data_IF_057276496129
#
_entry.id   IF_057276496129
#
_cell.length_a   1.000
_cell.length_b   1.000
_cell.length_c   1.000
_cell.angle_alpha   90.00
_cell.angle_beta   90.00
_cell.angle_gamma   90.00
#
_symmetry.space_group_name_H-M   'P 1'
#
loop_
_entity.id
_entity.type
_entity.pdbx_description
1 polymer ?
#
# COMPACT_ATOMS: atom_id res chain seq x y z
N UNK A 1 48.36 -36.48 -8.83
CA UNK A 1 49.02 -35.02 -10.02
C UNK A 1 47.85 -35.20 -10.60
N UNK A 2 47.65 -33.73 -11.03
CA UNK A 2 47.97 -32.50 -11.11
C UNK A 2 47.10 -31.55 -11.43
N UNK A 3 46.13 -30.29 -11.52
CA UNK A 3 46.21 -29.02 -11.69
C UNK A 3 45.07 -28.84 -12.94
N UNK A 4 44.36 -28.21 -12.72
CA UNK A 4 43.92 -27.20 -13.95
C UNK A 4 42.87 -26.04 -13.03
N UNK A 5 43.27 -25.33 -12.37
CA UNK A 5 43.08 -23.83 -12.85
C UNK A 5 42.03 -23.50 -14.24
N UNK A 6 41.47 -22.60 -14.01
CA UNK A 6 41.04 -21.34 -12.98
C UNK A 6 40.13 -20.71 -13.42
N UNK A 7 39.91 -19.61 -12.43
CA UNK A 7 38.81 -18.43 -12.61
C UNK A 7 39.20 -17.29 -13.64
N UNK A 8 38.08 -17.24 -13.91
CA UNK A 8 37.51 -16.24 -15.34
C UNK A 8 37.27 -14.49 -14.55
N UNK A 9 38.42 -13.72 -14.74
CA UNK A 9 38.56 -12.40 -14.51
C UNK A 9 38.71 -11.25 -15.11
N UNK A 10 38.33 -10.32 -15.38
CA UNK A 10 37.29 -9.69 -15.61
C UNK A 10 37.40 -8.53 -17.63
N UNK A 11 36.45 -8.35 -17.96
CA UNK A 11 36.43 -7.33 -19.24
C UNK A 11 37.04 -6.02 -18.79
N UNK A 12 37.96 -5.72 -18.65
CA UNK A 12 38.64 -4.34 -19.13
C UNK A 12 38.74 -3.53 -20.51
N UNK A 13 37.63 -3.01 -20.53
CA UNK A 13 38.25 -1.66 -21.73
C UNK A 13 38.78 -0.28 -21.41
N UNK A 14 39.48 -0.58 -22.27
CA UNK A 14 40.45 0.87 -22.56
C UNK A 14 40.33 1.00 -23.49
N UNK A 15 40.13 2.40 -24.62
CA UNK A 15 41.13 3.53 -23.91
C UNK A 15 40.50 4.48 -25.51
N UNK A 16 40.75 5.75 -25.69
CA UNK A 16 41.80 6.45 -25.49
C UNK A 16 40.68 8.25 -24.95
N UNK A 17 41.88 8.87 -23.91
CA UNK A 17 42.46 9.52 -23.69
C UNK A 17 42.73 10.42 -25.10
N UNK A 18 42.73 11.70 -24.28
CA UNK A 18 43.42 13.04 -25.32
C UNK A 18 42.20 14.30 -25.37
N UNK A 19 42.05 15.19 -24.80
CA UNK A 19 42.73 16.21 -23.87
C UNK A 19 42.29 17.69 -23.70
N UNK A 20 43.28 18.14 -22.65
CA UNK A 20 43.52 19.47 -22.60
C UNK A 20 42.37 20.13 -20.94
N UNK A 21 42.48 20.68 -19.93
CA UNK A 21 42.38 21.89 -19.06
C UNK A 21 42.85 23.17 -19.92
N UNK A 22 41.91 23.42 -19.40
CA UNK A 22 42.07 25.28 -19.44
C UNK A 22 41.17 26.23 -18.49
N UNK A 23 41.58 26.59 -16.78
CA UNK A 23 40.62 27.59 -16.08
C UNK A 23 41.59 28.77 -16.45
N UNK A 24 41.54 30.20 -15.78
CA UNK A 24 40.25 30.66 -15.01
C UNK A 24 39.46 31.73 -15.38
N UNK A 25 38.51 32.57 -15.13
CA UNK A 25 38.63 34.03 -14.65
C UNK A 25 37.44 34.21 -14.05
N UNK A 26 37.14 35.25 -13.32
CA UNK A 26 35.89 35.77 -12.64
C UNK A 26 34.80 36.52 -13.14
N UNK A 27 33.85 36.75 -12.63
CA UNK A 27 32.55 37.36 -12.47
C UNK A 27 32.07 38.48 -13.79
N UNK A 28 30.78 38.98 -13.19
CA UNK A 28 30.18 39.16 -12.32
C UNK A 28 28.41 39.03 -12.99
N UNK A 29 27.48 39.25 -11.74
CA UNK A 29 26.23 39.34 -11.66
C UNK A 29 25.00 39.32 -13.03
N UNK A 30 23.83 38.66 -12.38
CA UNK A 30 22.22 39.45 -12.66
C UNK A 30 21.59 38.25 -12.93
N UNK A 31 21.05 36.79 -12.50
CA UNK A 31 19.72 36.33 -12.86
C UNK A 31 19.24 36.40 -11.28
N UNK A 32 18.40 37.02 -11.38
CA UNK A 32 17.03 36.76 -10.69
C UNK A 32 16.82 35.42 -9.68
N UNK A 33 16.53 35.26 -7.86
CA UNK A 33 16.55 34.16 -7.64
C UNK A 33 14.54 33.82 -8.37
N UNK A 34 14.03 32.81 -8.28
CA UNK A 34 12.79 32.47 -8.69
C UNK A 34 12.05 32.75 -7.55
N UNK A 35 10.63 32.99 -7.91
CA UNK A 35 9.93 33.60 -6.81
C UNK A 35 10.02 32.39 -5.28
N UNK A 36 9.80 32.71 -4.17
CA UNK A 36 9.98 31.51 -3.31
C UNK A 36 8.72 31.36 -3.05
N UNK A 37 8.06 30.27 -3.44
CA UNK A 37 6.61 29.64 -3.44
C UNK A 37 6.85 29.09 -2.47
N UNK A 38 6.32 29.08 -1.03
CA UNK A 38 6.02 28.46 0.12
C UNK A 38 6.10 27.09 -0.46
N UNK A 39 7.49 26.48 -0.17
CA UNK A 39 7.51 24.77 -0.14
C UNK A 39 6.57 24.84 1.03
N UNK A 40 5.39 24.10 1.05
CA UNK A 40 4.30 24.04 2.43
C UNK A 40 5.12 22.76 2.33
N UNK A 41 6.05 22.00 3.06
CA UNK A 41 6.58 20.87 3.79
C UNK A 41 5.23 20.49 4.10
N UNK A 42 4.45 19.93 3.44
CA UNK A 42 3.20 18.76 4.01
C UNK A 42 3.89 17.70 4.53
N UNK A 43 4.49 18.20 6.33
CA UNK A 43 4.56 17.51 7.38
C UNK A 43 3.99 16.60 7.34
N UNK A 44 4.31 15.18 6.67
CA UNK A 44 3.65 13.90 6.39
C UNK A 44 3.22 13.42 7.64
N UNK A 45 2.53 13.47 8.70
CA UNK A 45 2.19 13.01 9.92
C UNK A 45 2.47 11.18 9.92
N UNK A 46 3.22 11.11 10.65
CA UNK A 46 3.50 9.32 10.80
C UNK A 46 2.17 8.68 11.00
N UNK A 47 2.41 7.98 10.04
CA UNK A 47 0.72 7.13 10.52
C UNK A 47 0.30 6.48 11.65
N UNK A 48 1.35 6.15 12.27
CA UNK A 48 1.12 5.76 14.12
C UNK A 48 0.41 6.70 15.03
N UNK A 49 0.89 7.96 14.39
CA UNK A 49 0.31 8.83 15.38
C UNK A 49 -1.05 8.90 15.51
N UNK A 50 -1.85 8.31 14.77
CA UNK A 50 -3.36 8.10 14.86
C UNK A 50 -3.77 6.88 16.14
N UNK A 51 -2.83 6.35 16.30
CA UNK A 51 -3.24 4.99 17.40
C UNK A 51 -3.10 5.08 18.83
N UNK A 52 -3.43 4.73 19.80
CA UNK A 52 -2.93 4.76 21.18
C UNK A 52 -1.62 4.04 21.11
N UNK A 53 -0.71 4.24 22.00
CA UNK A 53 0.57 3.94 22.67
C UNK A 53 0.87 2.61 22.04
N UNK A 54 -0.28 1.86 23.04
CA UNK A 54 -0.06 0.14 22.80
C UNK A 54 -0.36 -0.34 21.58
N UNK A 55 -1.13 0.37 20.43
CA UNK A 55 -1.48 -0.14 19.34
C UNK A 55 -0.46 0.30 18.42
N UNK A 56 0.38 1.34 18.67
CA UNK A 56 1.47 1.87 18.11
C UNK A 56 2.54 0.82 18.11
N UNK A 57 3.07 0.45 19.13
CA UNK A 57 3.80 -0.87 19.40
C UNK A 57 3.57 -1.97 19.18
N UNK A 58 2.59 -2.36 19.45
CA UNK A 58 2.22 -3.60 17.98
C UNK A 58 2.00 -2.97 16.77
N UNK A 59 1.64 -2.19 16.54
CA UNK A 59 1.91 -1.69 14.53
C UNK A 59 3.39 -1.90 14.25
N UNK A 60 4.30 -1.18 15.36
CA UNK A 60 5.53 -1.17 15.41
C UNK A 60 6.41 -2.93 14.51
N UNK A 61 6.03 -3.49 15.70
CA UNK A 61 6.49 -5.45 15.78
C UNK A 61 6.24 -5.54 14.70
N UNK A 62 4.76 -5.48 14.21
CA UNK A 62 4.46 -6.41 13.10
C UNK A 62 5.05 -6.08 11.85
N UNK A 63 5.35 -4.30 11.89
CA UNK A 63 5.90 -3.75 10.75
C UNK A 63 7.60 -4.71 10.32
N UNK A 64 7.99 -4.88 11.64
CA UNK A 64 9.28 -5.21 11.40
C UNK A 64 9.33 -6.72 10.68
N UNK A 65 7.83 -6.95 10.83
CA UNK A 65 7.72 -8.37 9.76
C UNK A 65 7.86 -8.39 8.39
N UNK A 66 8.02 -6.86 8.02
CA UNK A 66 7.95 -7.02 6.44
C UNK A 66 6.36 -6.28 6.10
N UNK A 67 5.52 -6.17 7.12
CA UNK A 67 4.27 -5.15 6.30
C UNK A 67 4.29 -3.88 6.36
N UNK A 68 3.86 -2.73 5.02
CA UNK A 68 3.81 -1.54 5.32
C UNK A 68 3.11 -1.42 6.94
N UNK A 69 3.86 -0.01 7.17
CA UNK A 69 3.27 0.32 8.39
C UNK A 69 1.77 0.77 8.25
N UNK A 70 1.33 1.98 7.50
CA UNK A 70 0.08 1.79 7.03
C UNK A 70 -1.14 0.77 6.45
N UNK A 71 -0.84 -0.29 6.45
CA UNK A 71 -1.50 -1.37 6.06
C UNK A 71 -1.90 -1.84 7.73
N UNK A 72 -0.73 -1.70 8.61
CA UNK A 72 -0.41 -2.26 9.71
C UNK A 72 -1.61 -1.07 10.94
N UNK A 73 -1.18 0.15 10.51
CA UNK A 73 -2.06 1.13 11.26
C UNK A 73 -3.52 0.67 11.00
N UNK A 74 -3.98 0.74 9.55
CA UNK A 74 -5.39 0.56 9.45
C UNK A 74 -5.97 -0.83 9.80
N UNK A 75 -5.17 -1.82 9.93
CA UNK A 75 -5.60 -3.05 10.81
C UNK A 75 -5.79 -2.99 12.10
N UNK A 76 -5.09 -2.36 12.77
CA UNK A 76 -5.21 -1.93 13.95
C UNK A 76 -6.25 -1.45 14.40
N UNK A 77 -6.64 -0.36 13.41
CA UNK A 77 -7.91 0.56 14.05
C UNK A 77 -9.06 -0.42 13.47
N UNK A 78 -9.07 -1.55 12.79
CA UNK A 78 -10.15 -2.31 12.17
C UNK A 78 -10.69 -3.34 13.54
N UNK A 79 -9.24 -3.72 13.47
CA UNK A 79 -9.38 -5.32 14.08
C UNK A 79 -9.01 -5.12 15.86
N UNK A 80 -8.26 -3.32 16.19
CA UNK A 80 -7.93 -3.77 17.32
C UNK A 80 -6.42 -4.00 18.22
N UNK A 81 -6.35 -4.74 18.67
CA UNK A 81 -4.85 -4.90 19.66
C UNK A 81 -4.48 -6.35 19.66
N UNK A 82 -5.16 -7.31 19.21
CA UNK A 82 -4.90 -8.56 19.07
C UNK A 82 -2.97 -8.91 17.80
N UNK A 83 -2.92 -9.04 18.25
CA UNK A 83 -1.29 -9.44 16.93
C UNK A 83 -1.48 -10.54 16.08
N UNK A 84 -1.90 -11.93 16.89
CA UNK A 84 -2.76 -12.80 16.21
C UNK A 84 -3.90 -12.28 15.20
N UNK A 85 -4.22 -12.02 15.48
CA UNK A 85 -6.00 -11.42 14.52
C UNK A 85 -5.74 -10.36 13.55
N UNK A 86 -4.90 -9.16 14.51
CA UNK A 86 -4.08 -8.28 13.49
C UNK A 86 -2.90 -8.71 11.90
N UNK A 87 -2.56 -9.74 12.08
CA UNK A 87 -1.67 -10.40 10.86
C UNK A 87 -2.32 -11.38 10.61
N UNK A 88 -3.74 -12.21 10.81
CA UNK A 88 -3.92 -13.29 9.80
C UNK A 88 -5.68 -12.04 9.10
N UNK A 89 -5.64 -10.98 9.83
CA UNK A 89 -6.62 -9.93 9.06
C UNK A 89 -5.04 -9.39 7.79
N UNK A 90 -3.74 -9.14 7.77
CA UNK A 90 -3.05 -9.25 6.95
C UNK A 90 -2.76 -9.97 5.87
N UNK A 91 -2.50 -10.82 6.23
CA UNK A 91 -2.14 -12.10 4.90
C UNK A 91 -3.78 -12.37 4.45
N UNK A 92 -5.05 -12.23 4.71
CA UNK A 92 -6.46 -11.84 3.78
C UNK A 92 -6.35 -10.50 3.06
N UNK A 93 -6.17 -10.03 3.23
CA UNK A 93 -5.95 -8.51 2.51
C UNK A 93 -5.22 -8.78 1.65
N UNK A 94 -3.58 -9.22 1.37
CA UNK A 94 -2.83 -9.57 0.71
C UNK A 94 -3.31 -10.65 -0.04
N UNK A 95 -4.20 -12.14 0.42
CA UNK A 95 -4.39 -13.04 -0.59
C UNK A 95 -6.11 -12.20 -1.48
N UNK A 96 -6.37 -11.75 -1.19
CA UNK A 96 -7.07 -11.26 -2.31
C UNK A 96 -6.75 -9.79 -2.95
N UNK A 97 -5.28 -9.01 -2.43
CA UNK A 97 -4.85 -8.27 -3.53
C UNK A 97 -4.02 -9.09 -4.77
N UNK A 98 -3.92 -10.64 -4.44
CA UNK A 98 -3.07 -11.22 -5.00
C UNK A 98 -4.11 -11.29 -6.15
N UNK A 99 -5.34 -11.57 -5.71
CA UNK A 99 -6.78 -11.69 -6.69
C UNK A 99 -6.90 -10.55 -7.59
N UNK A 100 -6.51 -9.29 -7.62
CA UNK A 100 -6.52 -7.85 -8.38
C UNK A 100 -7.69 -6.98 -7.34
N UNK A 101 -7.96 -7.59 -6.37
CA UNK A 101 -8.92 -6.60 -5.34
C UNK A 101 -8.33 -5.45 -4.66
N UNK A 102 -8.72 -4.00 -4.76
CA UNK A 102 -8.08 -3.42 -3.96
C UNK A 102 -8.25 -3.11 -2.70
N UNK A 103 -6.60 -3.02 -2.12
CA UNK A 103 -6.45 -2.68 -0.65
C UNK A 103 -7.58 -2.35 0.38
N UNK A 104 -8.01 -1.45 -0.01
CA UNK A 104 -8.71 -0.39 0.42
C UNK A 104 -10.47 -1.24 0.63
N UNK A 105 -10.79 -1.83 -0.32
CA UNK A 105 -12.02 -2.25 -0.58
C UNK A 105 -12.11 -3.67 0.52
N UNK A 106 -10.82 -4.34 -0.02
CA UNK A 106 -10.32 -5.72 0.74
C UNK A 106 -10.75 -5.39 2.42
N UNK A 107 -10.10 -4.18 2.88
CA UNK A 107 -10.21 -4.30 4.31
C UNK A 107 -11.36 -3.53 4.79
N UNK A 108 -12.18 -3.20 4.13
CA UNK A 108 -13.57 -2.22 4.38
C UNK A 108 -14.60 -3.81 4.62
N UNK A 109 -14.08 -4.43 3.49
CA UNK A 109 -15.04 -5.65 3.31
C UNK A 109 -14.76 -6.27 4.75
N UNK A 110 -13.46 -7.24 5.02
CA UNK A 110 -12.76 -7.73 5.91
C UNK A 110 -13.69 -7.16 7.42
N UNK A 111 -13.46 -6.10 7.36
CA UNK A 111 -13.95 -5.42 8.71
C UNK A 111 -15.53 -5.61 8.70
N UNK A 112 -16.04 -5.30 7.74
CA UNK A 112 -17.71 -5.94 8.13
C UNK A 112 -18.15 -6.83 8.14
N UNK A 113 -17.50 -7.60 7.63
CA UNK A 113 -17.71 -9.37 8.08
C UNK A 113 -16.53 -9.86 8.96
N UNK A 114 -16.08 -9.12 9.97
CA UNK A 114 -15.38 -9.42 10.65
C UNK A 114 -14.37 -10.86 10.55
N UNK A 115 -13.71 -10.57 9.51
CA UNK A 115 -12.86 -11.59 8.95
C UNK A 115 -13.32 -13.38 8.71
N UNK A 116 -14.73 -12.80 7.79
CA UNK A 116 -15.21 -14.55 7.43
C UNK A 116 -14.64 -14.41 6.14
N UNK A 117 -13.48 -14.74 6.11
CA UNK A 117 -13.03 -15.03 4.57
C UNK A 117 -13.99 -16.13 3.23
N UNK A 118 -15.05 -16.88 3.97
CA UNK A 118 -15.84 -17.56 2.73
C UNK A 118 -16.45 -16.29 2.19
N UNK A 119 -17.23 -15.41 3.02
CA UNK A 119 -18.42 -14.16 2.50
C UNK A 119 -17.58 -13.40 1.87
N UNK A 120 -16.48 -12.78 2.38
CA UNK A 120 -15.83 -11.74 1.66
C UNK A 120 -15.43 -11.87 0.10
N UNK A 121 -14.89 -13.59 -0.03
CA UNK A 121 -15.01 -14.23 -1.27
C UNK A 121 -16.30 -14.23 -2.47
N UNK A 122 -17.18 -14.04 -1.53
CA UNK A 122 -18.76 -14.20 -2.21
C UNK A 122 -18.66 -12.41 -2.36
N UNK A 123 -19.12 -11.75 -1.58
CA UNK A 123 -18.97 -10.54 -1.09
C UNK A 123 -18.18 -9.34 -2.10
N UNK A 124 -16.78 -9.36 -2.03
CA UNK A 124 -15.79 -8.58 -3.01
C UNK A 124 -16.15 -8.43 -4.51
N UNK A 125 -16.47 -9.53 -5.14
CA UNK A 125 -16.78 -9.12 -6.36
C UNK A 125 -18.45 -8.42 -6.69
N UNK A 126 -18.59 -8.68 -6.39
CA UNK A 126 -20.45 -7.74 -6.49
C UNK A 126 -20.33 -6.65 -5.46
N UNK A 127 -19.79 -6.49 -4.48
CA UNK A 127 -19.37 -5.30 -3.58
C UNK A 127 -18.47 -3.75 -4.85
N UNK A 128 -17.15 -4.28 -5.54
CA UNK A 128 -16.43 -3.68 -6.34
C UNK A 128 -17.08 -3.50 -7.31
N UNK A 129 -17.79 -4.33 -8.32
CA UNK A 129 -18.60 -3.84 -9.04
C UNK A 129 -19.53 -3.41 -9.19
N UNK A 130 -20.75 -3.15 -8.38
CA UNK A 130 -21.87 -2.07 -7.67
C UNK A 130 -21.21 -0.86 -7.29
N UNK A 131 -20.11 -0.68 -6.90
CA UNK A 131 -19.40 0.53 -6.21
C UNK A 131 -18.95 0.72 -7.31
N UNK A 132 -17.86 0.60 -8.54
CA UNK A 132 -17.91 0.59 -10.04
C UNK A 132 -18.71 1.72 -11.03
N UNK A 133 -20.31 0.92 -10.42
CA UNK A 133 -21.16 1.39 -11.23
C UNK A 133 -21.62 2.77 -10.84
N UNK A 134 -21.15 3.35 -9.58
CA UNK A 134 -21.36 4.61 -8.84
C UNK A 134 -22.56 4.43 -7.81
N UNK A 135 -22.71 3.08 -7.16
CA UNK A 135 -23.70 3.00 -6.10
C UNK A 135 -22.64 3.40 -4.74
N UNK A 136 -23.31 3.81 -3.72
CA UNK A 136 -22.59 4.34 -2.75
C UNK A 136 -22.68 3.26 -1.89
N UNK A 137 -20.72 3.08 -1.49
CA UNK A 137 -20.68 1.90 -0.36
C UNK A 137 -21.63 1.38 0.66
N UNK A 138 -21.67 2.63 1.77
CA UNK A 138 -22.09 2.19 2.55
C UNK A 138 -23.85 1.15 2.32
N UNK A 139 -24.20 2.02 1.30
CA UNK A 139 -25.26 1.04 0.57
C UNK A 139 -25.63 -0.20 -0.16
N UNK A 140 -24.38 -0.67 -0.84
CA UNK A 140 -24.14 -1.56 -1.28
C UNK A 140 -23.94 -2.82 -0.50
N UNK A 141 -23.12 -2.24 0.80
CA UNK A 141 -22.57 -3.31 2.09
C UNK A 141 -23.61 -3.54 2.45
N UNK A 142 -24.90 -2.74 2.98
CA UNK A 142 -25.84 -2.98 3.60
C UNK A 142 -27.17 -3.83 2.67
N UNK A 143 -27.35 -3.19 1.37
CA UNK A 143 -27.90 -4.53 0.66
C UNK A 143 -27.38 -5.64 0.69
N UNK A 144 -25.64 -6.00 0.23
CA UNK A 144 -25.25 -7.16 -0.09
C UNK A 144 -25.25 -8.24 1.32
N UNK A 145 -25.25 -7.14 2.50
CA UNK A 145 -24.97 -8.19 3.53
C UNK A 145 -26.81 -8.42 4.18
N UNK A 146 -28.03 -7.95 3.38
CA UNK A 146 -29.19 -8.27 3.56
C UNK A 146 -29.39 -9.39 2.60
N UNK A 147 -29.17 -9.31 1.44
CA UNK A 147 -29.35 -10.34 -0.09
C UNK A 147 -28.23 -11.64 0.11
N UNK A 148 -27.61 -11.69 1.23
CA UNK A 148 -27.13 -13.14 1.36
C UNK A 148 -25.35 -12.90 0.68
N UNK A 149 -24.95 -12.19 0.00
CA UNK A 149 -24.03 -11.68 -0.76
C UNK A 149 -24.35 -11.98 -2.43
N UNK A 150 -26.14 -11.88 -2.78
CA UNK A 150 -26.38 -12.03 -3.81
C UNK A 150 -26.26 -10.83 -4.36
N UNK A 151 -25.65 -10.47 -5.31
CA UNK A 151 -25.79 -9.00 -6.73
C UNK A 151 -27.16 -8.69 -7.45
N UNK A 152 -27.37 -9.79 -7.59
CA UNK A 152 -28.93 -9.05 -7.98
C UNK A 152 -30.21 -8.43 -7.83
N UNK A 153 -30.44 -9.51 -6.14
CA UNK A 153 -30.78 -8.96 -4.98
C UNK A 153 -30.37 -7.49 -4.29
N UNK A 154 -29.21 -7.92 -4.56
CA UNK A 154 -28.51 -6.41 -3.83
C UNK A 154 -29.30 -5.15 -4.96
N UNK A 155 -28.62 -5.52 -5.97
CA UNK A 155 -29.04 -4.21 -7.11
C UNK A 155 -30.07 -3.91 -6.68
N UNK A 156 -31.65 -4.88 -7.42
CA UNK A 156 -33.08 -4.83 -7.03
C UNK A 156 -33.12 -3.86 -5.81
N UNK A 157 -32.43 -4.13 -4.61
CA UNK A 157 -32.65 -3.22 -3.47
C UNK A 157 -31.87 -1.92 -3.56
N UNK A 158 -31.10 -1.69 -3.97
CA UNK A 158 -30.91 -0.54 -3.93
C UNK A 158 -31.50 0.70 -5.22
N UNK A 159 -31.96 -0.36 -6.19
CA UNK A 159 -32.88 0.68 -7.73
C UNK A 159 -34.03 0.75 -6.94
N UNK A 160 -34.77 -0.07 -5.75
CA UNK A 160 -35.84 0.12 -4.77
C UNK A 160 -36.46 1.54 -4.47
#
# INVERSE_FOLDING_TARGET
MSHMKGLPKPYHLNYPDDLSQDSPAETPSGESPPPTHPVVTRVASNPLDRLPPSAQKLARQISEMGFPVAKVVRACEIIGQDHKKVVDFLLQVQAFEEKGFPDTKVEYVLGTLKMDEERAQQFLPSFVQLVDLGFNEEKVSAALIQSGCDRDKALDALLS
#
